data_IF_835606115378
#
_entry.id   IF_835606115378
#
_cell.length_a   1.000
_cell.length_b   1.000
_cell.length_c   1.000
_cell.angle_alpha   90.00
_cell.angle_beta   90.00
_cell.angle_gamma   90.00
#
_symmetry.space_group_name_H-M   'P 1'
#
loop_
_entity.id
_entity.type
_entity.pdbx_description
1 polymer ?
#
# COMPACT_ATOMS: atom_id res chain seq x y z
N UNK A 1 9.91 15.64 34.96
CA UNK A 1 9.50 16.29 34.56
C UNK A 1 8.08 17.14 34.52
N UNK A 2 7.68 17.58 35.52
CA UNK A 2 6.07 18.10 35.74
C UNK A 2 5.85 19.00 34.32
N UNK A 3 4.95 18.30 33.34
CA UNK A 3 3.95 18.92 32.30
C UNK A 3 3.50 20.08 32.55
N UNK A 4 4.42 21.26 32.55
CA UNK A 4 3.78 22.71 32.38
C UNK A 4 2.45 22.74 31.47
N UNK A 5 1.14 22.98 32.40
CA UNK A 5 0.23 23.17 31.85
C UNK A 5 -0.01 24.08 30.76
N UNK A 6 -0.24 24.26 29.85
CA UNK A 6 -0.28 25.23 29.01
C UNK A 6 -1.53 26.33 29.09
N UNK A 7 -1.06 27.20 30.01
CA UNK A 7 -2.37 28.39 30.29
C UNK A 7 -2.55 29.04 29.21
N UNK A 8 -3.56 28.60 28.21
CA UNK A 8 -4.32 29.11 26.77
C UNK A 8 -4.13 30.81 26.72
N UNK A 9 -3.10 30.95 27.02
CA UNK A 9 -2.39 32.45 26.60
C UNK A 9 -1.15 32.38 25.77
N UNK A 10 -0.84 33.59 24.69
CA UNK A 10 0.08 33.79 23.83
C UNK A 10 1.13 33.77 24.70
N UNK A 11 2.57 34.28 23.94
CA UNK A 11 3.95 34.48 24.59
C UNK A 11 4.09 36.18 25.51
N UNK A 12 2.58 36.82 24.93
CA UNK A 12 2.04 38.32 25.68
C UNK A 12 1.04 38.16 26.43
N UNK A 13 0.88 36.78 27.38
CA UNK A 13 -0.10 36.65 28.29
C UNK A 13 -1.80 36.95 27.73
N UNK A 14 -2.17 37.71 26.69
CA UNK A 14 -2.93 37.47 26.24
C UNK A 14 -4.00 36.34 25.64
N UNK A 15 -4.82 36.45 26.18
CA UNK A 15 -6.04 34.98 25.47
C UNK A 15 -5.75 34.65 24.25
N UNK A 16 -5.59 33.25 23.51
CA UNK A 16 -5.57 32.91 22.62
C UNK A 16 -6.98 32.50 21.61
N UNK A 17 -7.45 33.13 20.42
CA UNK A 17 -8.28 33.48 19.73
C UNK A 17 -8.95 32.00 19.95
N UNK A 18 -10.33 31.79 19.97
CA UNK A 18 -11.08 30.65 19.90
C UNK A 18 -11.58 30.00 18.98
N UNK A 19 -11.46 29.02 18.35
CA UNK A 19 -12.23 28.49 17.10
C UNK A 19 -13.30 27.14 17.17
N UNK A 20 -14.24 27.23 16.57
CA UNK A 20 -15.37 26.08 16.49
C UNK A 20 -14.92 25.20 15.82
N UNK A 21 -14.77 23.40 16.13
CA UNK A 21 -13.82 22.52 15.71
C UNK A 21 -15.12 22.02 15.11
N UNK A 22 -15.31 21.91 13.49
CA UNK A 22 -16.26 21.27 12.46
C UNK A 22 -16.27 20.10 13.15
N UNK A 23 -15.88 19.22 13.92
CA UNK A 23 -15.54 17.56 14.36
C UNK A 23 -16.39 17.48 15.26
N UNK A 24 -15.91 18.03 16.66
CA UNK A 24 -16.48 17.94 17.89
C UNK A 24 -17.51 19.33 18.29
N UNK A 25 -17.68 20.28 17.39
CA UNK A 25 -18.72 21.75 17.38
C UNK A 25 -18.18 22.32 18.52
N UNK A 26 -17.06 21.96 19.14
CA UNK A 26 -16.68 22.65 20.37
C UNK A 26 -15.85 24.22 20.24
N UNK A 27 -15.95 25.16 20.88
CA UNK A 27 -15.42 26.33 20.56
C UNK A 27 -13.94 26.25 21.17
N UNK A 28 -13.25 25.87 20.67
CA UNK A 28 -11.48 25.75 21.54
C UNK A 28 -10.14 26.50 21.14
N UNK A 29 -9.27 26.59 21.74
CA UNK A 29 -8.06 27.31 21.74
C UNK A 29 -7.65 27.35 20.26
N UNK A 30 -6.84 28.21 19.37
CA UNK A 30 -6.64 28.00 18.41
C UNK A 30 -5.10 27.07 18.08
N UNK A 31 -4.51 27.15 19.00
CA UNK A 31 -3.39 26.37 19.11
C UNK A 31 -3.52 25.01 19.18
N UNK A 32 -5.22 24.20 19.06
CA UNK A 32 -5.63 23.11 19.20
C UNK A 32 -5.94 22.89 17.80
N UNK A 33 -5.61 23.35 16.86
CA UNK A 33 -6.00 23.18 15.43
C UNK A 33 -4.50 23.09 15.34
N UNK A 34 -3.93 22.17 13.47
CA UNK A 34 -2.89 22.66 12.58
C UNK A 34 -3.19 23.79 11.69
N UNK A 35 -1.83 24.10 11.40
CA UNK A 35 -1.64 25.47 9.83
C UNK A 35 -2.40 24.10 8.82
N UNK A 36 -3.09 25.02 7.79
CA UNK A 36 -3.35 24.67 6.87
C UNK A 36 -2.38 23.94 5.82
N UNK A 37 -0.97 25.18 5.89
CA UNK A 37 -0.03 24.82 5.40
C UNK A 37 1.19 25.07 6.39
N UNK A 38 1.83 24.41 6.83
CA UNK A 38 2.87 24.03 7.98
C UNK A 38 3.87 24.89 8.28
N UNK A 39 4.30 25.56 6.65
CA UNK A 39 5.46 26.53 6.48
C UNK A 39 5.19 27.91 6.21
N UNK A 40 3.61 27.87 5.93
CA UNK A 40 2.77 29.54 5.85
C UNK A 40 1.58 29.22 6.77
N UNK A 41 1.88 29.85 8.03
CA UNK A 41 0.72 29.49 8.72
C UNK A 41 0.22 30.86 8.69
N UNK A 42 0.32 31.88 7.40
CA UNK A 42 -1.11 32.71 7.19
C UNK A 42 -2.22 32.86 6.33
N UNK A 43 -1.93 31.00 5.94
CA UNK A 43 -2.80 30.93 5.33
C UNK A 43 -3.80 29.90 6.26
N UNK A 44 -3.68 30.29 7.66
CA UNK A 44 -4.69 30.02 8.76
C UNK A 44 -4.24 28.18 8.92
N UNK A 45 -5.84 28.05 10.23
CA UNK A 45 -5.74 26.78 10.76
C UNK A 45 -6.84 25.76 9.14
N UNK A 46 -6.57 24.79 10.00
CA UNK A 46 -7.47 23.51 9.69
C UNK A 46 -8.88 23.80 10.91
N UNK A 47 -9.65 23.32 9.65
CA UNK A 47 -11.25 23.42 10.53
C UNK A 47 -11.68 22.71 11.37
N UNK A 48 -10.70 21.54 11.70
CA UNK A 48 -10.75 20.18 12.75
C UNK A 48 -9.80 20.74 13.35
N UNK A 49 -10.19 20.77 14.90
CA UNK A 49 -9.12 20.43 16.35
C UNK A 49 -8.21 19.01 16.03
N UNK A 50 -6.79 18.66 16.41
CA UNK A 50 -5.89 17.92 15.89
C UNK A 50 -6.40 16.65 16.87
N UNK A 51 -7.18 16.80 17.86
CA UNK A 51 -8.02 15.63 18.41
C UNK A 51 -8.62 14.52 17.14
N UNK A 52 -10.09 15.45 16.60
CA UNK A 52 -10.33 15.29 15.43
C UNK A 52 -10.56 14.75 14.28
N UNK A 53 -9.41 15.73 13.81
CA UNK A 53 -8.64 15.28 12.77
C UNK A 53 -7.61 13.91 12.70
N UNK A 54 -7.38 13.62 14.26
CA UNK A 54 -6.11 12.26 14.49
C UNK A 54 -7.60 10.92 14.47
N UNK A 55 -8.46 11.27 14.88
CA UNK A 55 -9.43 10.70 14.70
C UNK A 55 -9.72 9.99 13.65
N UNK A 56 -10.57 11.04 12.56
CA UNK A 56 -11.15 10.75 11.17
C UNK A 56 -9.80 10.30 10.44
N UNK A 57 -8.41 10.36 10.66
CA UNK A 57 -7.70 9.72 9.95
C UNK A 57 -7.70 8.19 10.35
N UNK A 58 -7.50 8.43 11.82
CA UNK A 58 -7.63 6.42 12.62
C UNK A 58 -8.97 5.62 11.16
N UNK A 59 -10.30 6.35 11.40
CA UNK A 59 -11.08 6.07 10.94
C UNK A 59 -11.01 5.41 9.72
N UNK A 60 -10.46 6.65 8.33
CA UNK A 60 -10.11 6.76 7.50
C UNK A 60 -9.01 5.22 7.22
N UNK A 61 -8.11 5.32 8.01
CA UNK A 61 -7.04 4.08 7.99
C UNK A 61 -7.64 2.67 8.09
N UNK A 62 -8.69 2.72 9.26
CA UNK A 62 -9.48 1.57 9.36
C UNK A 62 -10.51 0.65 8.18
N UNK A 63 -10.80 2.43 7.45
CA UNK A 63 -11.23 2.05 6.82
C UNK A 63 -11.16 1.19 5.40
N UNK A 64 -9.74 1.76 4.81
CA UNK A 64 -8.73 1.62 4.03
C UNK A 64 -8.58 0.32 4.51
N UNK A 65 -8.36 -0.21 5.65
CA UNK A 65 -8.28 -1.95 5.90
C UNK A 65 -8.56 -2.88 5.91
N UNK A 66 -9.48 -2.13 6.01
CA UNK A 66 -11.00 -3.38 5.89
C UNK A 66 -11.31 -3.39 4.17
N UNK A 67 -11.58 -2.52 3.63
CA UNK A 67 -11.50 -2.49 2.22
C UNK A 67 -10.32 -3.38 1.23
N UNK A 68 -9.44 -2.72 1.76
CA UNK A 68 -8.05 -3.74 1.20
C UNK A 68 -8.61 -5.30 1.44
N UNK A 69 -8.81 -5.67 2.89
CA UNK A 69 -9.17 -7.40 3.06
C UNK A 69 -9.92 -7.86 2.28
N UNK A 70 -11.14 -6.83 1.49
CA UNK A 70 -12.09 -7.44 0.63
C UNK A 70 -11.60 -7.50 -0.65
N UNK A 71 -10.90 -6.45 -1.53
CA UNK A 71 -10.38 -6.40 -2.39
C UNK A 71 -8.87 -6.07 -2.85
N UNK A 72 -8.38 -7.42 -2.74
CA UNK A 72 -6.87 -7.32 -3.04
C UNK A 72 -6.41 -7.53 -4.61
N UNK A 73 -7.51 -7.86 -5.10
CA UNK A 73 -7.56 -7.58 -6.17
C UNK A 73 -7.33 -6.62 -7.38
N UNK A 74 -8.48 -5.16 -6.69
CA UNK A 74 -8.49 -3.57 -7.43
C UNK A 74 -7.02 -3.53 -7.15
N UNK A 75 -6.31 -3.96 -5.80
CA UNK A 75 -5.15 -3.02 -5.74
C UNK A 75 -3.76 -3.83 -6.85
N UNK A 76 -4.30 -5.31 -6.64
CA UNK A 76 -3.36 -5.79 -7.55
C UNK A 76 -3.25 -5.62 -9.31
N UNK A 77 -4.60 -4.84 -9.40
CA UNK A 77 -5.12 -4.54 -10.98
C UNK A 77 -4.52 -3.19 -11.10
N UNK A 78 -4.76 -2.25 -10.03
CA UNK A 78 -4.15 -0.34 -10.02
C UNK A 78 -2.53 -0.60 -9.93
N UNK A 79 -1.80 -1.29 -9.65
CA UNK A 79 -0.77 -2.13 -9.26
C UNK A 79 0.13 -1.96 -10.68
N UNK A 80 -0.39 -2.82 -11.00
CA UNK A 80 -0.02 -3.36 -12.73
C UNK A 80 -0.22 -2.47 -13.61
N UNK A 81 -1.48 -1.97 -13.73
CA UNK A 81 -1.92 -0.43 -14.16
C UNK A 81 -0.86 0.23 -14.77
N UNK A 82 -0.30 0.88 -13.40
CA UNK A 82 0.52 2.19 -13.06
C UNK A 82 1.95 1.42 -13.44
N UNK A 83 2.51 0.14 -13.32
CA UNK A 83 3.74 -0.33 -13.69
C UNK A 83 3.65 -0.55 -15.34
N UNK A 84 2.69 -0.89 -16.02
CA UNK A 84 2.78 -0.65 -17.50
C UNK A 84 2.63 0.67 -18.14
N UNK A 85 1.97 1.42 -17.47
CA UNK A 85 2.20 3.09 -17.61
C UNK A 85 3.47 3.52 -17.66
N UNK A 86 3.98 2.96 -16.68
CA UNK A 86 5.53 3.53 -16.30
C UNK A 86 6.63 2.84 -17.58
N UNK A 87 6.17 1.83 -17.93
CA UNK A 87 7.00 1.03 -18.86
C UNK A 87 6.46 1.06 -20.13
N UNK A 88 5.73 2.07 -20.56
CA UNK A 88 4.97 2.21 -21.85
C UNK A 88 4.37 0.53 -22.69
N UNK A 89 3.97 -0.14 -21.85
CA UNK A 89 3.52 -1.58 -22.37
C UNK A 89 2.15 -1.28 -21.96
N UNK A 90 1.84 -2.41 -22.89
CA UNK A 90 -0.14 -2.62 -22.98
C UNK A 90 -0.63 -3.08 -21.79
N UNK A 91 -1.96 -2.78 -21.16
CA UNK A 91 -3.02 -3.20 -20.47
C UNK A 91 -4.03 -3.58 -20.10
N UNK A 92 -4.87 -4.30 -20.92
CA UNK A 92 -6.09 -5.01 -20.76
C UNK A 92 -6.44 -5.85 -20.33
N UNK A 93 -6.10 -6.06 -19.22
CA UNK A 93 -6.36 -7.14 -17.87
C UNK A 93 -7.68 -6.74 -17.57
N UNK A 94 -8.61 -6.77 -17.08
CA UNK A 94 -9.64 -6.34 -15.82
C UNK A 94 -9.64 -7.01 -14.67
N UNK A 95 -10.59 -7.17 -14.42
CA UNK A 95 -10.69 -7.71 -12.70
C UNK A 95 -10.91 -8.99 -12.60
N UNK A 96 -11.90 -9.14 -13.59
CA UNK A 96 -12.32 -10.76 -13.59
C UNK A 96 -11.22 -11.73 -14.00
N UNK A 97 -10.14 -11.39 -14.96
CA UNK A 97 -8.74 -11.68 -15.27
C UNK A 97 -8.25 -12.06 -14.35
N UNK A 98 -7.96 -11.30 -12.85
CA UNK A 98 -7.67 -12.20 -11.55
C UNK A 98 -7.90 -12.84 -10.64
N UNK A 99 -8.13 -14.02 -10.73
CA UNK A 99 -8.54 -14.96 -10.09
C UNK A 99 -7.37 -15.26 -9.40
N UNK A 100 -7.19 -15.45 -8.04
CA UNK A 100 -6.41 -15.46 -7.22
C UNK A 100 -6.48 -17.04 -5.99
N UNK A 101 -5.37 -18.24 -6.74
CA UNK A 101 -5.23 -19.19 -6.51
C UNK A 101 -4.85 -19.61 -4.66
N UNK A 102 -5.75 -20.99 -4.30
CA UNK A 102 -5.64 -21.03 -2.73
C UNK A 102 -3.82 -21.35 -2.95
N UNK A 103 -3.35 -21.79 -3.91
CA UNK A 103 -1.74 -22.44 -3.40
C UNK A 103 -1.06 -21.51 -4.83
N UNK A 104 0.21 -21.14 -4.43
CA UNK A 104 1.18 -20.57 -5.53
C UNK A 104 1.51 -21.76 -6.36
N UNK A 105 0.98 -21.27 -8.30
CA UNK A 105 1.34 -22.63 -9.27
C UNK A 105 2.54 -22.51 -8.91
N UNK A 106 3.68 -22.19 -9.33
CA UNK A 106 5.00 -22.32 -8.89
C UNK A 106 5.90 -22.71 -7.89
N UNK A 107 5.35 -22.30 -6.21
CA UNK A 107 6.13 -22.66 -5.51
C UNK A 107 5.13 -23.88 -4.50
N UNK A 108 4.24 -24.16 -5.02
CA UNK A 108 2.85 -24.45 -3.94
C UNK A 108 3.14 -24.46 -2.42
N UNK A 109 3.44 -22.82 -2.20
CA UNK A 109 2.83 -22.58 -1.37
C UNK A 109 1.48 -22.30 -1.02
N UNK A 110 0.79 -22.25 0.07
CA UNK A 110 -0.42 -21.15 0.47
C UNK A 110 -0.39 -19.75 -0.04
N UNK A 111 -1.35 -19.12 -0.66
CA UNK A 111 -1.22 -17.75 -0.70
C UNK A 111 -1.96 -17.34 0.67
N UNK A 112 -1.71 -15.86 1.17
CA UNK A 112 -1.84 -15.01 2.28
C UNK A 112 -2.40 -13.51 1.79
N UNK A 113 -3.82 -13.64 1.81
CA UNK A 113 -4.45 -12.17 1.52
C UNK A 113 -4.79 -11.66 2.54
N UNK A 114 -4.06 -11.75 3.64
CA UNK A 114 -4.47 -11.22 4.96
C UNK A 114 -3.90 -9.98 5.90
N UNK A 115 -2.59 -9.76 4.93
CA UNK A 115 -1.34 -8.83 5.54
C UNK A 115 -1.32 -7.74 4.47
N UNK A 116 -1.11 -6.31 4.60
CA UNK A 116 -0.44 -5.34 3.58
C UNK A 116 0.77 -5.71 3.47
N UNK A 117 1.61 -5.81 4.50
CA UNK A 117 2.84 -6.43 4.11
C UNK A 117 2.97 -7.26 3.70
N UNK A 118 4.01 -7.45 1.99
CA UNK A 118 4.66 -7.98 1.18
C UNK A 118 5.36 -9.28 1.16
N UNK A 119 4.71 -9.97 2.17
CA UNK A 119 5.20 -10.92 2.98
C UNK A 119 5.65 -12.14 1.15
N UNK A 120 6.25 -13.15 1.33
CA UNK A 120 6.59 -14.22 0.21
C UNK A 120 5.48 -14.36 -0.19
N UNK A 121 4.53 -14.49 0.58
CA UNK A 121 3.32 -15.80 0.31
C UNK A 121 1.75 -14.42 -0.18
N UNK A 122 2.11 -13.34 -0.46
CA UNK A 122 0.63 -12.47 -1.09
C UNK A 122 0.73 -12.72 -2.34
N UNK A 123 -0.29 -12.84 -2.67
CA UNK A 123 -0.56 -13.01 -4.37
C UNK A 123 0.08 -11.84 -5.05
N UNK A 124 0.99 -11.60 -6.10
CA UNK A 124 1.43 -11.00 -7.38
C UNK A 124 1.14 -11.26 -8.66
N UNK A 125 0.63 -9.99 -9.23
CA UNK A 125 0.43 -10.85 -11.23
C UNK A 125 1.72 -10.66 -11.57
N UNK A 126 2.26 -11.76 -12.14
CA UNK A 126 3.53 -11.99 -12.87
C UNK A 126 3.51 -12.36 -14.34
N UNK A 127 4.12 -11.36 -15.32
CA UNK A 127 3.88 -12.02 -16.81
C UNK A 127 4.50 -12.86 -16.95
N UNK A 128 4.24 -13.82 -17.59
CA UNK A 128 4.98 -15.01 -18.33
C UNK A 128 5.64 -14.62 -19.53
N UNK A 129 6.07 -13.69 -20.09
CA UNK A 129 6.87 -13.30 -20.74
C UNK A 129 7.02 -11.76 -20.53
N UNK A 130 8.45 -10.91 -19.80
CA UNK A 130 8.59 -9.90 -19.63
C UNK A 130 8.60 -8.63 -20.60
N UNK A 131 8.84 -9.14 -22.02
CA UNK A 131 8.55 -8.44 -23.03
C UNK A 131 7.07 -7.90 -24.10
N UNK A 132 6.30 -8.52 -23.26
CA UNK A 132 4.78 -8.10 -23.55
C UNK A 132 4.38 -7.28 -22.02
N UNK A 133 2.90 -6.66 -22.33
CA UNK A 133 2.35 -5.71 -21.77
C UNK A 133 1.05 -7.19 -20.78
N UNK A 134 0.22 -6.42 -20.07
CA UNK A 134 -0.30 -7.49 -19.08
C UNK A 134 -2.00 -7.47 -20.20
N UNK A 135 -1.28 -8.50 -20.51
CA UNK A 135 -2.46 -9.65 -21.19
C UNK A 135 -3.46 -10.54 -20.18
N UNK A 136 -4.37 -10.85 -20.76
CA UNK A 136 -5.14 -12.05 -20.22
C UNK A 136 -4.20 -13.31 -20.18
N UNK A 137 -3.44 -13.71 -21.54
CA UNK A 137 -2.92 -14.73 -22.08
C UNK A 137 -1.20 -14.58 -21.54
N UNK A 138 -0.86 -13.13 -20.58
CA UNK A 138 0.14 -13.09 -20.22
C UNK A 138 0.16 -12.89 -19.27
N UNK A 139 -0.61 -12.99 -18.13
CA UNK A 139 -0.29 -12.83 -16.93
C UNK A 139 -0.44 -14.19 -16.26
N UNK A 140 -0.26 -14.27 -14.67
CA UNK A 140 -0.04 -15.47 -14.02
C UNK A 140 -0.43 -14.81 -12.64
N UNK A 141 -0.82 -15.51 -11.69
CA UNK A 141 -1.25 -14.99 -10.11
C UNK A 141 -0.18 -16.02 -9.71
N UNK A 142 0.76 -15.51 -8.85
CA UNK A 142 1.59 -16.40 -7.88
C UNK A 142 2.15 -15.31 -6.85
N UNK A 143 2.73 -16.39 -5.90
CA UNK A 143 3.37 -15.89 -4.89
C UNK A 143 4.57 -14.54 -4.80
N UNK A 144 4.64 -13.65 -3.89
CA UNK A 144 5.31 -12.49 -4.16
C UNK A 144 6.49 -12.68 -4.38
N UNK A 145 6.52 -14.33 -4.00
CA UNK A 145 8.17 -14.97 -3.75
C UNK A 145 8.65 -15.30 -5.17
N UNK A 146 7.49 -15.88 -5.36
CA UNK A 146 7.93 -16.63 -6.80
C UNK A 146 8.19 -15.55 -7.75
N UNK A 147 7.23 -14.61 -8.05
CA UNK A 147 7.68 -13.47 -8.69
C UNK A 147 8.79 -12.37 -8.48
N UNK A 148 9.36 -12.54 -7.07
CA UNK A 148 10.74 -11.62 -7.25
C UNK A 148 12.17 -13.05 -7.37
N UNK A 149 11.69 -14.30 -7.17
CA UNK A 149 12.45 -14.96 -7.75
C UNK A 149 13.00 -15.26 -9.36
N UNK A 150 11.78 -15.33 -9.83
CA UNK A 150 11.62 -14.97 -11.37
C UNK A 150 12.51 -13.51 -11.88
N UNK A 151 11.68 -12.79 -11.11
CA UNK A 151 12.27 -10.89 -11.75
C UNK A 151 12.48 -11.06 -13.00
N UNK A 152 13.06 -10.44 -13.87
CA UNK A 152 13.37 -9.90 -15.18
C UNK A 152 13.62 -11.64 -16.36
N UNK A 153 14.04 -12.83 -15.62
CA UNK A 153 14.22 -13.80 -15.74
C UNK A 153 13.63 -14.34 -17.16
N UNK A 154 13.99 -14.42 -17.97
CA UNK A 154 13.17 -15.46 -19.49
C UNK A 154 13.03 -16.74 -19.11
N UNK A 155 12.05 -17.61 -19.49
CA UNK A 155 11.55 -19.32 -19.43
C UNK A 155 12.98 -19.67 -19.76
N UNK A 156 13.81 -19.56 -20.34
CA UNK A 156 15.20 -20.49 -20.88
C UNK A 156 16.21 -20.04 -19.76
N UNK A 157 15.64 -19.33 -19.02
CA UNK A 157 17.18 -19.08 -18.51
C UNK A 157 16.51 -19.64 -17.06
N UNK A 158 15.34 -19.64 -16.88
CA UNK A 158 14.54 -20.06 -15.14
C UNK A 158 14.87 -21.76 -15.63
N UNK A 159 14.89 -22.50 -16.47
CA UNK A 159 15.05 -23.37 -17.41
C UNK A 159 16.11 -24.24 -16.86
N UNK A 160 17.09 -23.02 -17.74
CA UNK A 160 18.79 -23.57 -17.73
C UNK A 160 18.98 -23.50 -16.09
N UNK A 161 18.67 -22.60 -15.45
CA UNK A 161 18.93 -22.24 -13.74
C UNK A 161 18.15 -23.88 -13.41
N UNK A 162 17.27 -24.18 -13.26
CA UNK A 162 16.58 -25.11 -12.62
C UNK A 162 17.19 -26.31 -12.93
N UNK A 163 17.70 -26.52 -14.07
CA UNK A 163 18.67 -28.03 -14.53
C UNK A 163 20.02 -28.12 -13.83
N UNK A 164 20.39 -26.84 -13.89
CA UNK A 164 21.87 -26.76 -12.49
C UNK A 164 21.93 -27.09 -11.78
N UNK A 165 20.65 -26.45 -11.13
CA UNK A 165 20.52 -26.61 -9.41
C UNK A 165 19.70 -28.12 -9.21
N UNK A 166 18.86 -28.54 -10.20
CA UNK A 166 18.67 -30.01 -10.33
C UNK A 166 19.87 -30.70 -9.67
N UNK A 167 20.72 -30.87 -11.38
CA UNK A 167 22.12 -31.52 -10.89
C UNK A 167 22.60 -31.29 -9.97
N UNK A 168 23.28 -30.00 -9.75
CA UNK A 168 23.88 -30.01 -7.87
C UNK A 168 23.21 -30.48 -6.65
N UNK A 169 21.69 -30.98 -6.73
CA UNK A 169 21.54 -31.55 -5.74
C UNK A 169 21.78 -33.34 -5.89
N UNK A 170 21.55 -33.69 -7.18
CA UNK A 170 22.11 -35.18 -7.66
C UNK A 170 23.15 -35.71 -7.23
N UNK A 171 24.53 -34.21 -7.15
CA UNK A 171 25.51 -34.79 -6.75
C UNK A 171 25.97 -34.57 -5.38
N UNK A 172 24.84 -33.97 -4.47
CA UNK A 172 25.07 -34.22 -3.37
C UNK A 172 24.04 -35.41 -2.41
N UNK A 173 23.63 -36.10 -2.90
CA UNK A 173 23.35 -37.23 -2.31
C UNK A 173 24.11 -38.43 -3.14
#
# INVERSE_FOLDING_TARGET
MPQMARDGKNGFGNPRPKVVCVGCKQLLPQNLFSYKIKEDPSQGIRDRCKSCSAEKARKERERRKNNWKYQPTLAMLSNSRQRAKKAGMEHTITIDDIVIPEYCPVLGIKLDIGDRKKHGNAPSIDRIDNLKGYTKENIMIVSNRANMLKNDATLEELIMMGKFYQNLKEKQN
#
